data_IF_058250152820
#
_entry.id   IF_058250152820
#
_cell.length_a   1.000
_cell.length_b   1.000
_cell.length_c   1.000
_cell.angle_alpha   90.00
_cell.angle_beta   90.00
_cell.angle_gamma   90.00
#
_symmetry.space_group_name_H-M   'P 1'
#
loop_
_entity.id
_entity.type
_entity.pdbx_description
1 polymer ?
#
# COMPACT_ATOMS: atom_id res chain seq x y z
N UNK A 1 -20.10 -11.17 -74.30
CA UNK A 1 -21.09 -10.04 -73.52
C UNK A 1 -20.26 -9.49 -71.89
N UNK A 2 -19.39 -8.57 -71.93
CA UNK A 2 -19.17 -7.15 -71.18
C UNK A 2 -19.69 -7.59 -69.86
N UNK A 3 -18.79 -7.26 -69.22
CA UNK A 3 -18.33 -6.85 -68.01
C UNK A 3 -18.75 -5.71 -67.88
N UNK A 4 -19.64 -5.41 -66.50
CA UNK A 4 -19.57 -4.48 -65.65
C UNK A 4 -19.36 -4.52 -64.39
N UNK A 5 -17.78 -3.29 -64.50
CA UNK A 5 -18.13 -3.10 -62.68
C UNK A 5 -18.70 -1.76 -62.28
N UNK A 6 -19.15 -2.02 -61.07
CA UNK A 6 -19.41 -1.04 -60.53
C UNK A 6 -18.82 -0.27 -59.60
N UNK A 7 -18.18 1.01 -59.79
CA UNK A 7 -17.62 1.95 -58.82
C UNK A 7 -17.97 2.64 -58.03
N UNK A 8 -18.47 2.12 -56.75
CA UNK A 8 -18.91 3.08 -55.60
C UNK A 8 -17.48 3.96 -55.14
N UNK A 9 -17.88 5.26 -55.86
CA UNK A 9 -17.18 6.31 -55.22
C UNK A 9 -17.11 6.46 -52.99
N UNK A 10 -16.45 6.68 -52.63
CA UNK A 10 -17.05 6.89 -50.96
C UNK A 10 -16.33 8.39 -50.66
N UNK A 11 -17.31 8.81 -50.63
CA UNK A 11 -17.24 10.68 -50.04
C UNK A 11 -16.67 11.04 -48.47
N UNK A 12 -15.40 11.21 -48.70
CA UNK A 12 -14.77 11.52 -46.85
C UNK A 12 -15.02 12.84 -46.61
N UNK A 13 -15.79 13.11 -45.85
CA UNK A 13 -16.20 14.65 -44.71
C UNK A 13 -14.62 14.28 -44.03
N UNK A 14 -13.84 15.14 -44.07
CA UNK A 14 -12.79 15.36 -42.96
C UNK A 14 -13.47 17.01 -42.15
N UNK A 15 -14.16 16.74 -41.36
CA UNK A 15 -14.43 17.63 -40.31
C UNK A 15 -13.41 18.06 -39.46
N UNK A 16 -12.90 18.94 -39.86
CA UNK A 16 -12.02 19.88 -38.97
C UNK A 16 -12.31 20.73 -37.79
N UNK A 17 -12.04 19.47 -36.65
CA UNK A 17 -12.03 20.08 -35.07
C UNK A 17 -10.88 20.75 -35.16
N UNK A 18 -10.71 22.00 -34.38
CA UNK A 18 -9.58 22.34 -33.80
C UNK A 18 -8.50 21.83 -32.81
N UNK A 19 -7.77 21.40 -32.86
CA UNK A 19 -6.71 20.87 -31.78
C UNK A 19 -7.13 21.71 -30.42
N UNK A 20 -7.35 21.02 -29.60
CA UNK A 20 -7.27 21.16 -27.89
C UNK A 20 -5.72 22.12 -27.53
N UNK A 21 -5.58 23.48 -27.28
CA UNK A 21 -4.48 23.70 -26.95
C UNK A 21 -4.37 23.55 -25.40
N UNK A 22 -3.24 22.50 -25.39
CA UNK A 22 -2.64 22.04 -23.80
C UNK A 22 -2.22 23.77 -23.48
N UNK A 23 -3.13 24.66 -22.22
CA UNK A 23 -2.02 25.74 -21.54
C UNK A 23 -1.42 25.00 -20.57
N UNK A 24 -0.15 24.53 -20.69
CA UNK A 24 0.51 23.99 -19.20
C UNK A 24 1.01 25.37 -18.57
N UNK A 25 -0.12 25.38 -17.07
CA UNK A 25 0.66 26.53 -16.11
C UNK A 25 1.76 25.81 -15.84
N UNK A 26 2.58 27.24 -15.45
CA UNK A 26 3.95 27.43 -14.90
C UNK A 26 3.70 26.66 -13.56
N UNK A 27 4.71 25.50 -13.73
CA UNK A 27 4.92 24.85 -12.20
C UNK A 27 5.26 25.27 -11.13
N UNK A 28 6.37 26.76 -11.25
CA UNK A 28 7.17 27.16 -10.48
C UNK A 28 6.31 28.01 -9.11
N UNK A 29 4.88 27.67 -8.76
CA UNK A 29 3.97 28.21 -7.81
C UNK A 29 4.13 27.22 -6.95
N UNK A 30 5.09 26.18 -6.81
CA UNK A 30 5.12 25.37 -5.89
C UNK A 30 5.87 25.77 -4.85
N UNK A 31 5.32 26.55 -3.00
CA UNK A 31 5.86 27.04 -2.27
C UNK A 31 5.74 25.71 -1.03
N UNK A 32 7.00 24.83 -0.72
CA UNK A 32 6.58 23.98 0.01
C UNK A 32 6.59 24.75 1.78
N UNK A 33 6.85 26.18 1.92
CA UNK A 33 6.40 27.02 3.30
C UNK A 33 5.09 27.07 3.76
N UNK A 34 4.53 26.68 2.36
CA UNK A 34 2.39 27.10 2.78
C UNK A 34 2.10 26.01 3.24
N UNK A 35 2.52 24.58 3.32
CA UNK A 35 2.02 23.31 3.66
C UNK A 35 1.95 22.94 4.78
N UNK A 36 2.74 24.25 6.10
CA UNK A 36 2.87 23.61 7.38
C UNK A 36 2.58 24.50 8.60
N UNK A 37 1.01 24.64 8.07
CA UNK A 37 -0.29 24.77 9.04
C UNK A 37 -1.04 23.77 9.52
N UNK A 38 -0.83 22.88 8.67
CA UNK A 38 -2.31 21.83 9.15
C UNK A 38 -2.19 20.78 10.13
N UNK A 39 -2.87 21.30 11.64
CA UNK A 39 -2.72 20.17 12.73
C UNK A 39 -2.41 18.77 12.06
N UNK A 40 -1.75 17.81 13.38
CA UNK A 40 -1.82 16.52 12.48
C UNK A 40 -3.11 15.53 12.99
N UNK A 41 -3.67 14.99 12.81
CA UNK A 41 -4.56 14.09 13.24
C UNK A 41 -3.70 13.11 14.04
N UNK A 42 -4.53 13.13 15.24
CA UNK A 42 -3.91 11.96 16.28
C UNK A 42 -4.71 11.33 16.52
N UNK A 43 -4.55 9.76 16.96
CA UNK A 43 -4.95 8.47 17.12
C UNK A 43 -4.49 7.87 17.97
N UNK A 44 -5.24 7.28 19.25
CA UNK A 44 -4.37 6.59 20.47
C UNK A 44 -5.65 4.91 20.16
N UNK A 45 -4.62 4.30 20.27
CA UNK A 45 -4.92 3.04 20.73
C UNK A 45 -4.36 2.62 21.60
N UNK A 46 -5.08 0.94 22.33
CA UNK A 46 -4.73 0.39 23.34
C UNK A 46 -4.24 -1.51 22.53
N UNK A 47 -3.21 -1.81 22.79
CA UNK A 47 -3.11 -2.49 21.92
C UNK A 47 -1.83 -3.62 22.50
N UNK A 48 -2.13 -5.07 22.06
CA UNK A 48 -1.26 -5.48 22.99
C UNK A 48 -0.07 -6.44 21.82
N UNK A 49 1.09 -5.77 21.72
CA UNK A 49 1.81 -5.68 20.19
C UNK A 49 2.54 -6.99 20.95
N UNK A 50 3.20 -7.63 21.60
CA UNK A 50 3.95 -8.64 21.87
C UNK A 50 2.97 -9.86 22.49
N UNK A 51 1.55 -9.66 22.48
CA UNK A 51 0.94 -10.46 23.23
C UNK A 51 1.55 -11.19 24.60
N UNK A 52 1.89 -10.43 25.45
CA UNK A 52 1.92 -10.73 26.61
C UNK A 52 1.22 -10.70 27.23
N UNK A 53 0.00 -10.16 27.35
CA UNK A 53 -1.25 -9.81 28.39
C UNK A 53 -0.81 -8.43 28.67
N UNK A 54 -0.29 -7.28 28.32
CA UNK A 54 -0.46 -6.14 28.84
C UNK A 54 -0.52 -5.55 27.85
N UNK A 55 -1.03 -4.79 27.17
CA UNK A 55 -1.54 -3.71 26.26
C UNK A 55 -0.30 -2.45 26.62
N UNK A 56 0.06 -1.95 25.65
CA UNK A 56 1.30 -1.15 24.72
C UNK A 56 0.38 0.55 24.51
N UNK A 57 0.31 1.67 24.78
CA UNK A 57 -0.43 2.47 24.38
C UNK A 57 0.34 2.91 23.09
N UNK A 58 -0.60 3.19 22.05
CA UNK A 58 0.00 3.59 21.17
C UNK A 58 -0.36 4.72 20.06
N UNK A 59 0.20 5.95 20.26
CA UNK A 59 -0.28 7.00 19.72
C UNK A 59 0.36 7.45 17.88
N UNK A 60 -0.41 7.25 17.01
CA UNK A 60 0.14 7.89 15.96
C UNK A 60 -0.32 9.21 15.66
N UNK A 61 0.46 9.88 14.84
CA UNK A 61 0.37 11.84 14.45
C UNK A 61 0.52 11.37 13.33
N UNK A 62 -0.63 11.84 12.60
CA UNK A 62 -0.03 11.58 10.68
C UNK A 62 -0.78 13.30 10.77
N UNK A 63 0.69 14.16 9.75
CA UNK A 63 0.42 15.14 8.90
C UNK A 63 -0.55 14.90 7.89
N UNK A 64 -1.13 15.14 6.94
CA UNK A 64 -1.87 15.54 5.58
C UNK A 64 -0.23 15.54 5.16
N UNK A 65 -0.08 15.11 3.76
CA UNK A 65 1.17 15.33 2.72
C UNK A 65 1.17 14.64 1.88
N UNK A 66 2.17 15.00 0.92
CA UNK A 66 2.62 15.17 -0.14
C UNK A 66 3.64 13.77 -0.27
N UNK A 67 3.00 13.09 -1.21
CA UNK A 67 4.21 11.67 -1.44
C UNK A 67 5.08 12.22 -1.58
N UNK A 68 5.97 11.18 -0.24
CA UNK A 68 8.04 11.12 -0.27
C UNK A 68 7.90 11.71 1.11
N UNK A 69 6.91 12.97 1.58
CA UNK A 69 7.05 13.64 3.08
C UNK A 69 7.15 12.42 4.02
N UNK A 70 8.05 12.32 5.05
CA UNK A 70 7.97 11.73 6.55
C UNK A 70 6.45 13.05 7.08
N UNK A 71 5.11 11.96 7.19
CA UNK A 71 4.03 13.18 7.40
C UNK A 71 3.78 11.44 8.92
N UNK A 72 3.99 10.16 8.99
CA UNK A 72 3.30 9.88 10.39
C UNK A 72 4.66 9.42 11.04
N UNK A 73 3.80 9.64 12.91
CA UNK A 73 4.57 9.55 13.54
C UNK A 73 4.40 8.60 14.47
N UNK A 74 4.73 7.36 14.73
CA UNK A 74 4.84 5.80 15.89
C UNK A 74 4.95 6.57 17.25
N UNK A 75 4.29 6.50 17.95
CA UNK A 75 4.99 6.78 20.02
C UNK A 75 4.43 5.70 20.47
N UNK A 76 5.01 4.43 21.48
CA UNK A 76 4.43 3.81 22.59
C UNK A 76 4.78 4.29 23.40
N UNK A 77 4.06 3.72 24.78
CA UNK A 77 3.57 4.07 26.01
C UNK A 77 3.91 5.42 26.60
N UNK A 78 3.50 6.34 25.71
CA UNK A 78 3.35 7.92 25.83
C UNK A 78 5.38 8.39 25.80
N UNK A 79 5.84 7.82 25.13
CA UNK A 79 7.42 7.86 25.00
C UNK A 79 7.63 9.98 24.46
N UNK A 80 8.56 10.32 24.56
CA UNK A 80 8.55 11.63 24.74
C UNK A 80 9.01 12.11 22.85
N UNK A 81 9.29 11.18 22.74
CA UNK A 81 10.07 10.46 21.08
C UNK A 81 9.28 9.88 20.12
N UNK A 82 9.00 9.66 18.91
CA UNK A 82 8.57 8.62 18.06
C UNK A 82 9.43 7.28 18.08
N UNK A 83 8.61 6.27 18.20
CA UNK A 83 9.78 4.99 18.04
C UNK A 83 9.67 4.82 16.54
N UNK A 84 8.79 5.45 15.56
CA UNK A 84 8.66 5.37 13.95
C UNK A 84 8.66 6.53 13.46
N UNK A 85 9.06 6.88 12.34
CA UNK A 85 8.92 8.00 11.58
C UNK A 85 8.61 7.43 9.82
N UNK A 86 7.89 7.39 9.39
CA UNK A 86 6.90 7.29 8.39
C UNK A 86 6.65 7.92 7.36
N UNK A 87 6.60 7.46 6.06
CA UNK A 87 5.63 8.18 4.89
C UNK A 87 5.12 7.86 4.52
N UNK A 88 3.86 8.75 4.75
CA UNK A 88 2.63 8.34 3.77
C UNK A 88 1.33 8.51 5.04
N UNK A 89 0.24 9.06 5.19
CA UNK A 89 -0.27 9.78 5.76
C UNK A 89 -1.07 8.52 6.85
N UNK A 90 -1.75 8.45 8.16
CA UNK A 90 -1.96 6.76 8.55
C UNK A 90 -3.25 6.23 8.11
N UNK A 91 -3.49 5.27 7.97
CA UNK A 91 -4.87 4.56 7.30
C UNK A 91 -5.19 3.39 8.58
N UNK A 92 -4.21 2.56 8.72
CA UNK A 92 -4.86 1.55 10.05
C UNK A 92 -3.24 0.94 10.87
N UNK A 93 -4.11 0.74 11.93
CA UNK A 93 -2.67 -0.50 12.76
C UNK A 93 -3.78 -2.11 13.03
N UNK A 94 -2.96 -2.65 12.86
CA UNK A 94 -3.56 -3.87 13.19
C UNK A 94 -2.22 -5.24 14.08
N UNK A 95 -2.97 -5.68 15.01
CA UNK A 95 -1.98 -6.97 15.04
C UNK A 95 -2.49 -8.30 15.06
N UNK A 96 -1.69 -9.34 14.46
CA UNK A 96 -2.13 -10.44 13.92
C UNK A 96 -1.06 -11.82 14.89
N UNK A 97 -1.92 -12.99 15.42
CA UNK A 97 -0.74 -14.08 16.02
C UNK A 97 -0.60 -14.25 14.60
N UNK A 98 0.47 -15.03 14.39
CA UNK A 98 0.94 -15.90 13.05
C UNK A 98 0.98 -16.99 13.14
N UNK A 99 1.06 -17.73 14.62
CA UNK A 99 0.82 -19.01 14.62
C UNK A 99 0.52 -18.97 15.76
N UNK A 100 0.12 -20.70 16.41
CA UNK A 100 0.13 -21.42 17.66
C UNK A 100 1.15 -21.35 18.74
N UNK A 101 2.65 -20.70 17.88
CA UNK A 101 3.89 -20.58 18.68
C UNK A 101 3.66 -19.12 19.89
N UNK A 102 2.90 -18.38 19.36
CA UNK A 102 2.42 -17.24 20.04
C UNK A 102 3.42 -16.10 19.08
N UNK A 103 3.87 -16.08 17.67
CA UNK A 103 4.11 -15.21 17.01
C UNK A 103 3.26 -13.95 16.83
N UNK A 104 3.85 -12.90 16.90
CA UNK A 104 2.75 -11.88 16.94
C UNK A 104 3.44 -10.85 15.46
N UNK A 105 2.97 -10.29 14.81
CA UNK A 105 3.16 -8.86 13.90
C UNK A 105 2.02 -7.43 14.25
N UNK A 106 2.47 -6.78 14.13
CA UNK A 106 1.87 -5.59 13.76
C UNK A 106 2.18 -4.59 12.25
N UNK A 107 0.35 -5.03 11.92
CA UNK A 107 0.96 -3.94 10.29
C UNK A 107 0.12 -3.12 10.42
N UNK A 108 1.15 -1.94 9.98
CA UNK A 108 0.83 -0.67 9.72
C UNK A 108 0.51 -0.27 8.26
N UNK A 109 -0.37 0.25 8.10
CA UNK A 109 -0.89 0.60 6.39
C UNK A 109 -0.73 2.14 6.68
N UNK A 110 -0.06 2.80 5.25
CA UNK A 110 -0.23 4.29 5.46
C UNK A 110 -0.41 4.61 4.09
N UNK A 111 -1.07 5.67 3.79
CA UNK A 111 -1.57 6.21 2.22
C UNK A 111 -0.61 6.85 1.73
N UNK A 112 -0.10 6.86 0.33
CA UNK A 112 1.03 7.80 -0.26
C UNK A 112 0.31 7.83 -1.51
N UNK A 113 -0.13 9.04 -1.71
CA UNK A 113 -1.20 9.18 -2.94
C UNK A 113 -2.48 8.61 -3.21
N UNK A 114 -2.15 7.42 -4.26
CA UNK A 114 -3.53 6.39 -4.51
C UNK A 114 -2.64 5.09 -4.55
N UNK A 115 -1.95 4.94 -3.51
CA UNK A 115 -1.02 3.64 -2.84
C UNK A 115 -1.27 3.49 -1.69
N UNK A 116 -1.51 2.42 -1.27
CA UNK A 116 -1.40 1.91 0.15
C UNK A 116 0.48 1.47 0.29
N UNK A 117 0.72 1.73 1.30
CA UNK A 117 1.94 1.27 1.47
C UNK A 117 1.97 0.42 2.96
N UNK A 118 2.12 -1.09 3.35
CA UNK A 118 2.02 -1.83 4.17
C UNK A 118 3.16 -2.29 4.90
N UNK A 119 3.53 -2.26 5.96
CA UNK A 119 4.74 -1.95 6.48
C UNK A 119 4.57 -3.20 8.07
N UNK A 120 4.99 -4.34 7.86
CA UNK A 120 5.27 -4.78 8.97
C UNK A 120 6.46 -5.08 10.14
N UNK A 121 5.95 -5.24 11.52
CA UNK A 121 6.88 -4.77 12.20
C UNK A 121 6.72 -6.25 13.39
N UNK A 122 7.45 -6.70 14.40
CA UNK A 122 7.93 -7.03 15.26
C UNK A 122 7.83 -6.16 16.60
N UNK A 123 6.88 -6.39 17.67
CA UNK A 123 7.08 -5.74 19.08
C UNK A 123 8.11 -6.46 19.95
N UNK A 124 9.46 -6.13 20.63
CA UNK A 124 10.44 -6.64 21.61
C UNK A 124 10.96 -5.89 22.35
N UNK A 125 10.96 -6.02 23.48
CA UNK A 125 11.53 -5.18 24.49
C UNK A 125 11.36 -4.03 24.54
N UNK A 126 10.30 -3.44 24.42
CA UNK A 126 9.62 -1.68 23.80
C UNK A 126 10.15 -1.50 22.91
N UNK A 127 10.39 -2.20 21.77
CA UNK A 127 11.09 -1.55 20.53
C UNK A 127 9.92 -2.08 18.98
N UNK A 128 9.27 -1.57 18.36
CA UNK A 128 9.18 -2.14 16.70
C UNK A 128 10.15 -2.31 15.95
N UNK A 129 10.55 -3.18 15.53
CA UNK A 129 11.84 -3.90 14.67
C UNK A 129 10.90 -4.48 13.47
N UNK A 130 11.31 -3.86 12.41
CA UNK A 130 11.17 -3.83 11.03
C UNK A 130 10.87 -5.45 11.07
N UNK A 131 9.86 -5.71 9.79
CA UNK A 131 10.00 -7.25 9.30
C UNK A 131 9.84 -6.81 7.53
N UNK A 132 11.13 -7.40 7.49
CA UNK A 132 11.60 -7.34 5.81
C UNK A 132 10.39 -8.78 5.16
N UNK A 133 10.70 -8.14 3.86
CA UNK A 133 9.76 -8.64 2.76
C UNK A 133 10.83 -8.75 1.56
N UNK A 134 10.64 -10.37 2.06
CA UNK A 134 11.80 -10.67 0.62
C UNK A 134 11.57 -10.92 -0.64
N UNK A 135 11.03 -9.23 -1.51
CA UNK A 135 10.95 -9.26 -3.24
C UNK A 135 11.87 -9.11 -3.54
N UNK A 136 12.51 -9.67 -4.85
CA UNK A 136 13.63 -9.17 -5.59
C UNK A 136 13.84 -8.02 -5.88
N UNK A 137 12.99 -7.33 -6.17
CA UNK A 137 12.72 -5.52 -6.03
C UNK A 137 11.58 -4.80 -4.98
N UNK A 138 12.56 -4.89 -3.75
CA UNK A 138 12.13 -3.56 -2.81
C UNK A 138 11.44 -2.44 -3.30
N UNK A 139 10.49 -2.12 -3.20
CA UNK A 139 9.96 -0.95 -3.32
C UNK A 139 10.74 -0.27 -2.49
N UNK A 140 11.39 1.15 -2.86
CA UNK A 140 12.47 2.13 -2.15
C UNK A 140 11.79 2.32 -0.61
N UNK A 141 10.53 1.45 -0.55
CA UNK A 141 9.71 2.09 0.76
C UNK A 141 9.99 0.65 1.73
N UNK A 142 10.66 0.14 1.72
CA UNK A 142 10.87 -2.03 2.31
C UNK A 142 9.62 -2.37 2.87
N UNK A 143 8.59 -1.98 2.03
CA UNK A 143 6.88 -2.68 2.23
C UNK A 143 6.47 -3.07 1.12
N UNK A 144 4.94 -3.32 1.27
CA UNK A 144 4.40 -3.68 0.39
C UNK A 144 3.40 -2.64 -0.34
N UNK A 145 3.73 -2.54 -1.50
CA UNK A 145 2.95 -0.87 -2.58
C UNK A 145 2.17 -1.52 -2.96
N UNK A 146 0.46 -1.72 -2.76
CA UNK A 146 -0.34 -1.85 -3.11
C UNK A 146 -1.50 -0.55 -3.51
N UNK A 147 -2.45 -1.01 -4.60
CA UNK A 147 -3.63 -0.65 -4.38
C UNK A 147 -4.71 -1.03 -3.71
N UNK A 148 -4.01 -2.33 -3.32
CA UNK A 148 -5.17 -2.79 -2.20
C UNK A 148 -4.56 -3.56 -0.90
N UNK A 149 -5.28 -3.69 0.41
CA UNK A 149 -4.79 -3.74 1.55
C UNK A 149 -4.46 -5.40 1.07
N UNK A 150 -2.92 -5.81 1.97
CA UNK A 150 -2.93 -7.06 1.29
C UNK A 150 -3.82 -7.74 3.02
N UNK A 151 -4.18 -9.11 2.88
CA UNK A 151 -4.43 -9.95 3.53
C UNK A 151 -3.79 -11.19 4.66
N UNK A 152 -3.80 -11.31 5.42
CA UNK A 152 -3.30 -12.09 6.34
C UNK A 152 -3.99 -13.62 6.11
N UNK A 153 -4.08 -14.90 6.26
CA UNK A 153 -4.92 -15.76 6.18
C UNK A 153 -4.15 -17.33 6.26
N UNK A 154 -4.62 -18.04 6.80
CA UNK A 154 -3.90 -19.82 6.37
C UNK A 154 -4.12 -20.19 5.91
N UNK A 155 -3.66 -20.05 4.20
CA UNK A 155 -4.41 -20.55 3.06
C UNK A 155 -3.85 -21.90 3.13
N UNK A 156 -3.22 -22.29 3.28
CA UNK A 156 -2.91 -24.14 2.92
C UNK A 156 -3.45 -24.64 4.52
N UNK A 157 -3.92 -23.96 5.58
CA UNK A 157 -4.60 -24.81 6.45
C UNK A 157 -3.62 -25.74 7.11
N UNK A 158 -2.35 -25.17 7.36
CA UNK A 158 -1.08 -25.58 8.66
C UNK A 158 -0.50 -24.51 9.77
N UNK A 159 -1.92 -23.71 9.86
CA UNK A 159 -1.97 -23.49 11.46
C UNK A 159 -0.96 -22.00 11.43
N UNK A 160 -0.55 -21.89 10.34
CA UNK A 160 0.65 -20.25 10.14
C UNK A 160 -0.13 -19.63 9.09
N UNK A 161 -0.37 -18.29 9.57
CA UNK A 161 -1.15 -17.13 8.21
C UNK A 161 0.58 -17.22 7.56
N UNK A 162 -0.44 -17.34 6.54
CA UNK A 162 0.12 -16.64 5.18
C UNK A 162 -0.09 -15.27 4.52
N UNK A 163 0.80 -13.96 4.05
CA UNK A 163 0.53 -13.42 3.55
C UNK A 163 0.11 -13.09 2.16
N UNK A 164 -1.39 -12.75 1.42
CA UNK A 164 -1.44 -12.70 0.29
C UNK A 164 -1.47 -11.36 -0.47
N UNK A 165 -1.06 -10.77 -1.05
CA UNK A 165 -0.61 -9.89 -2.03
C UNK A 165 -1.14 -9.60 -3.39
N UNK A 166 -2.23 -9.06 -3.60
CA UNK A 166 -2.62 -8.91 -4.99
C UNK A 166 -2.08 -7.12 -5.69
N UNK A 167 -1.49 -7.75 -6.69
CA UNK A 167 -0.89 -6.64 -7.91
C UNK A 167 -1.93 -6.32 -8.64
N UNK A 168 -2.95 -5.02 -8.84
CA UNK A 168 -3.58 -4.88 -9.63
C UNK A 168 -3.12 -3.31 -10.54
N UNK A 169 -3.12 -3.81 -11.80
CA UNK A 169 -2.79 -2.96 -12.50
C UNK A 169 -3.88 -2.18 -13.47
N UNK A 170 -3.81 -0.94 -13.46
CA UNK A 170 -5.50 -0.39 -14.03
C UNK A 170 -5.48 -0.96 -15.72
N UNK A 171 -6.94 -1.73 -15.72
CA UNK A 171 -7.10 -1.91 -16.94
C UNK A 171 -6.28 -3.81 -17.11
N UNK A 172 -6.21 -3.94 -16.39
CA UNK A 172 -5.19 -5.56 -16.63
C UNK A 172 -6.33 -6.44 -16.60
N UNK A 173 -6.68 -7.22 -17.46
CA UNK A 173 -7.55 -8.31 -17.44
C UNK A 173 -7.31 -9.77 -16.40
N UNK A 174 -6.05 -9.91 -15.71
CA UNK A 174 -5.10 -10.60 -14.81
C UNK A 174 -5.05 -9.67 -13.75
N UNK A 175 -4.61 -10.14 -12.33
CA UNK A 175 -3.57 -9.42 -11.17
C UNK A 175 -2.68 -10.73 -11.34
N UNK A 176 -1.10 -9.94 -11.07
CA UNK A 176 -0.59 -11.23 -9.67
C UNK A 176 -1.10 -11.02 -8.55
N UNK A 177 -0.85 -12.27 -8.31
CA UNK A 177 -0.77 -12.80 -7.04
C UNK A 177 0.35 -13.50 -6.39
N UNK A 178 0.78 -12.89 -5.08
CA UNK A 178 2.06 -13.33 -4.52
C UNK A 178 1.73 -13.59 -3.01
N UNK A 179 2.28 -15.15 -2.42
CA UNK A 179 1.59 -15.46 -1.56
C UNK A 179 3.34 -15.85 -0.17
N UNK A 180 3.18 -14.66 1.09
CA UNK A 180 4.41 -14.80 1.95
C UNK A 180 4.14 -15.36 3.00
N UNK A 181 5.26 -16.52 3.20
CA UNK A 181 5.34 -16.76 4.56
C UNK A 181 6.26 -16.42 5.53
N UNK A 182 5.60 -16.35 6.61
CA UNK A 182 6.80 -15.73 8.16
C UNK A 182 7.40 -16.82 8.46
N UNK A 183 8.61 -16.36 8.77
CA UNK A 183 9.43 -16.86 8.95
C UNK A 183 10.09 -16.92 10.75
N UNK A 184 9.66 -15.91 11.18
CA UNK A 184 9.77 -15.15 12.58
C UNK A 184 10.70 -13.92 12.55
N UNK A 185 11.15 -14.04 11.22
CA UNK A 185 12.28 -12.21 11.05
C UNK A 185 11.95 -11.69 9.71
N UNK A 186 11.14 -13.08 8.73
CA UNK A 186 11.53 -11.99 7.80
C UNK A 186 9.93 -12.71 6.84
N UNK A 187 8.88 -11.97 5.71
CA UNK A 187 7.90 -12.83 4.73
C UNK A 187 9.35 -13.06 3.62
N UNK A 188 9.07 -14.56 3.53
CA UNK A 188 9.63 -14.88 1.73
C UNK A 188 8.40 -15.54 0.91
N UNK A 189 8.61 -14.73 -0.06
CA UNK A 189 7.62 -15.45 -0.93
C UNK A 189 7.94 -17.23 -1.21
N UNK A 190 6.37 -17.65 -1.16
CA UNK A 190 6.28 -19.02 -1.48
C UNK A 190 5.66 -19.62 -2.60
N UNK A 191 4.60 -18.18 -3.20
CA UNK A 191 3.66 -18.57 -4.08
C UNK A 191 3.68 -17.50 -5.28
N UNK A 192 3.41 -17.50 -6.59
CA UNK A 192 3.09 -16.41 -7.19
C UNK A 192 2.65 -17.27 -8.20
N UNK A 193 1.60 -16.39 -8.58
CA UNK A 193 0.67 -16.69 -10.05
C UNK A 193 -0.07 -15.36 -10.68
N UNK A 194 -0.84 -15.84 -11.35
CA UNK A 194 -1.88 -14.65 -11.84
C UNK A 194 -3.23 -15.53 -12.01
N UNK A 195 -4.15 -14.58 -11.42
CA UNK A 195 -5.71 -15.14 -12.01
C UNK A 195 -6.39 -14.08 -12.88
N UNK A 196 -7.57 -14.32 -13.33
CA UNK A 196 -8.68 -13.37 -13.82
C UNK A 196 -8.76 -12.26 -12.73
N UNK A 197 -9.06 -10.74 -12.75
CA UNK A 197 -9.20 -9.97 -12.61
C UNK A 197 -11.00 -9.83 -12.38
N UNK A 198 -11.20 -10.92 -11.66
CA UNK A 198 -12.61 -10.98 -11.49
C UNK A 198 -13.92 -10.26 -10.70
N UNK A 199 -13.31 -9.28 -9.82
CA UNK A 199 -13.71 -8.48 -9.08
C UNK A 199 -13.57 -6.72 -9.69
N UNK A 200 -14.04 -6.24 -10.89
CA UNK A 200 -14.32 -4.99 -11.38
C UNK A 200 -14.92 -4.25 -10.35
N UNK A 201 -15.47 -4.46 -9.10
CA UNK A 201 -16.36 -3.96 -8.97
C UNK A 201 -15.66 -2.53 -7.91
N UNK A 202 -15.75 -1.35 -8.91
CA UNK A 202 -15.67 0.45 -8.72
C UNK A 202 -16.32 0.57 -7.39
#
# INVERSE_FOLDING_TARGET
MIFSFILLGTLIFSVLFPSPTITVGNTNDWNPQKEATEKPEVWNFILDLDANGKNEEVVIKSYPGFPGNQNTEVYINSGSKPVLTEVGSFYTINTHKMDDSGRYITELQLQTGQSLNTLFYTYRKGKLEMVPISTEKPSSWHGIISRNSPKLGDINNDGVLELLVHYNFLYDPTRRVEIYRFDGKTFTMVEEYEEPNSDRYL
#
